data_IF_359111909237
#
_entry.id   IF_359111909237
#
_cell.length_a   1.000
_cell.length_b   1.000
_cell.length_c   1.000
_cell.angle_alpha   90.00
_cell.angle_beta   90.00
_cell.angle_gamma   90.00
#
_symmetry.space_group_name_H-M   'P 1'
#
loop_
_entity.id
_entity.type
_entity.pdbx_description
1 polymer ?
#
# COMPACT_ATOMS: atom_id res chain seq x y z
N UNK A 1 -21.68 -15.57 -11.62
CA UNK A 1 -21.67 -14.74 -10.47
C UNK A 1 -23.00 -14.66 -10.06
N UNK A 2 -22.41 -14.65 -8.43
CA UNK A 2 -23.67 -14.33 -8.01
C UNK A 2 -23.87 -12.52 -6.89
N UNK A 3 -25.04 -12.79 -6.05
CA UNK A 3 -25.38 -11.22 -5.71
C UNK A 3 -24.53 -11.16 -4.02
N UNK A 4 -24.67 -12.23 -3.73
CA UNK A 4 -24.32 -12.09 -2.26
C UNK A 4 -23.62 -13.30 -1.90
N UNK A 5 -22.85 -13.41 -1.24
CA UNK A 5 -21.91 -14.37 -0.33
C UNK A 5 -22.51 -15.68 0.08
N UNK A 6 -23.54 -15.24 0.42
CA UNK A 6 -25.09 -16.48 1.16
C UNK A 6 -25.38 -16.79 -0.30
N UNK A 7 -26.02 -16.20 -1.15
CA UNK A 7 -25.84 -17.24 -2.47
C UNK A 7 -24.69 -17.56 -3.07
N UNK A 8 -23.39 -17.66 -2.96
CA UNK A 8 -22.14 -18.36 -3.33
C UNK A 8 -22.17 -19.79 -3.10
N UNK A 9 -22.27 -19.96 -1.03
CA UNK A 9 -22.57 -21.16 -0.71
C UNK A 9 -23.52 -21.99 -0.92
N UNK A 10 -25.20 -21.23 -0.63
CA UNK A 10 -26.07 -21.68 -1.13
C UNK A 10 -26.11 -22.59 -2.79
N UNK A 11 -25.60 -21.89 -3.62
CA UNK A 11 -24.66 -22.69 -4.99
C UNK A 11 -23.73 -23.38 -4.85
N UNK A 12 -22.78 -23.52 -4.08
CA UNK A 12 -22.01 -25.04 -3.50
C UNK A 12 -22.70 -25.65 -2.97
N UNK A 13 -24.35 -25.41 -2.43
CA UNK A 13 -24.72 -26.70 -1.68
C UNK A 13 -25.50 -27.62 -2.94
N UNK A 14 -26.03 -26.66 -3.56
CA UNK A 14 -26.95 -27.24 -5.01
C UNK A 14 -25.62 -28.14 -5.97
N UNK A 15 -24.98 -27.50 -5.80
CA UNK A 15 -23.66 -27.93 -7.32
C UNK A 15 -23.46 -29.26 -6.37
N UNK A 16 -22.74 -29.08 -5.65
CA UNK A 16 -22.77 -30.10 -4.46
C UNK A 16 -23.70 -31.85 -4.36
N UNK A 17 -25.17 -31.25 -4.72
CA UNK A 17 -26.11 -32.20 -4.50
C UNK A 17 -26.27 -33.19 -6.00
N UNK A 18 -26.08 -32.15 -6.97
CA UNK A 18 -25.71 -32.77 -8.41
C UNK A 18 -24.33 -33.57 -8.88
N UNK A 19 -23.53 -33.31 -8.25
CA UNK A 19 -22.00 -34.03 -8.54
C UNK A 19 -21.60 -34.03 -7.42
N UNK A 20 -20.46 -35.24 -7.50
CA UNK A 20 -19.86 -35.62 -6.23
C UNK A 20 -18.22 -34.98 -5.98
N UNK A 21 -18.00 -34.47 -5.11
CA UNK A 21 -16.89 -33.49 -4.89
C UNK A 21 -16.04 -34.50 -4.69
N UNK A 22 -14.61 -34.08 -5.62
CA UNK A 22 -13.67 -34.98 -5.24
C UNK A 22 -13.13 -34.35 -3.68
N UNK A 23 -12.46 -35.42 -2.55
CA UNK A 23 -11.83 -35.01 -1.58
C UNK A 23 -11.04 -34.25 -1.85
N UNK A 24 -10.91 -33.35 -0.70
CA UNK A 24 -9.32 -32.50 -0.74
C UNK A 24 -9.15 -31.48 -1.85
N UNK A 25 -10.06 -31.37 -2.77
CA UNK A 25 -10.23 -30.64 -3.92
C UNK A 25 -11.11 -29.62 -3.53
N UNK A 26 -11.46 -29.09 -2.46
CA UNK A 26 -12.04 -27.98 -2.11
C UNK A 26 -11.49 -26.66 -1.38
N UNK A 27 -11.35 -25.86 -1.92
CA UNK A 27 -11.18 -24.53 -1.76
C UNK A 27 -12.29 -23.10 -1.22
N UNK A 28 -12.42 -22.64 -0.21
CA UNK A 28 -12.70 -21.76 0.62
C UNK A 28 -12.05 -20.58 0.15
N UNK A 29 -11.65 -19.92 -0.81
CA UNK A 29 -10.71 -18.16 -0.59
C UNK A 29 -12.05 -17.65 -0.04
N UNK A 30 -13.33 -17.31 -0.28
CA UNK A 30 -14.38 -16.80 1.02
C UNK A 30 -14.04 -16.26 1.98
N UNK A 31 -14.26 -18.03 3.16
CA UNK A 31 -13.71 -17.71 4.70
C UNK A 31 -12.05 -16.93 4.80
N UNK A 32 -11.19 -17.18 3.67
CA UNK A 32 -10.08 -17.29 4.12
C UNK A 32 -9.55 -16.72 2.57
N UNK A 33 -9.49 -15.27 2.56
CA UNK A 33 -8.90 -15.13 0.83
C UNK A 33 -7.37 -15.48 1.24
N UNK A 34 -7.26 -14.99 -0.04
CA UNK A 34 -5.40 -15.31 -0.58
C UNK A 34 -4.99 -13.65 -0.47
N UNK A 35 -3.96 -13.44 -0.22
CA UNK A 35 -2.82 -12.41 0.16
C UNK A 35 -3.20 -11.09 -0.50
N UNK A 36 -3.64 -11.80 -1.72
CA UNK A 36 -4.29 -10.09 -3.26
C UNK A 36 -5.62 -10.09 -3.16
N UNK A 37 -6.49 -10.88 -1.59
CA UNK A 37 -7.67 -10.01 -1.62
C UNK A 37 -8.75 -11.05 -2.38
N UNK A 38 -8.21 -12.26 -3.06
CA UNK A 38 -8.39 -12.99 -4.15
C UNK A 38 -9.54 -14.03 -3.42
N UNK A 39 -11.20 -13.47 -3.75
CA UNK A 39 -12.50 -14.41 -2.85
C UNK A 39 -12.83 -15.27 -4.42
N UNK A 40 -12.95 -16.51 -4.00
CA UNK A 40 -13.63 -17.43 -4.38
C UNK A 40 -14.09 -18.48 -4.06
N UNK A 41 -15.03 -19.37 -4.15
CA UNK A 41 -14.86 -21.19 -3.64
C UNK A 41 -14.51 -22.00 -4.97
N UNK A 42 -13.75 -22.80 -4.76
CA UNK A 42 -13.33 -23.56 -5.90
C UNK A 42 -13.64 -25.00 -5.53
N UNK A 43 -14.69 -25.44 -6.11
CA UNK A 43 -14.65 -26.97 -6.25
C UNK A 43 -14.65 -27.91 -7.44
N UNK A 44 -13.75 -29.01 -7.24
CA UNK A 44 -13.48 -30.22 -8.32
C UNK A 44 -14.15 -31.28 -8.33
N UNK A 45 -15.28 -31.39 -9.31
CA UNK A 45 -16.43 -32.22 -9.34
C UNK A 45 -16.09 -33.43 -10.31
N UNK A 46 -16.85 -34.24 -9.76
CA UNK A 46 -16.87 -35.47 -11.16
C UNK A 46 -17.68 -34.97 -12.43
N UNK A 47 -17.49 -35.45 -12.76
CA UNK A 47 -18.68 -35.33 -14.18
C UNK A 47 -19.32 -37.03 -14.45
N UNK A 48 -20.08 -36.67 -15.46
CA UNK A 48 -20.92 -37.84 -15.55
C UNK A 48 -20.42 -39.04 -16.60
N UNK A 49 -19.00 -38.65 -17.15
CA UNK A 49 -18.31 -39.27 -17.70
C UNK A 49 -16.87 -40.08 -16.96
N UNK A 50 -16.63 -39.32 -16.26
CA UNK A 50 -15.76 -40.08 -14.99
C UNK A 50 -14.88 -38.72 -15.61
N UNK A 51 -14.67 -37.68 -16.02
CA UNK A 51 -13.86 -36.74 -16.15
C UNK A 51 -14.34 -35.31 -14.98
N UNK A 52 -12.96 -35.19 -14.40
CA UNK A 52 -13.16 -34.44 -13.30
C UNK A 52 -13.06 -32.54 -13.98
N UNK A 53 -14.02 -31.77 -13.57
CA UNK A 53 -14.02 -30.47 -13.71
C UNK A 53 -14.13 -29.57 -12.33
N UNK A 54 -13.57 -28.18 -12.50
CA UNK A 54 -13.51 -27.37 -11.79
C UNK A 54 -14.45 -26.38 -11.85
N UNK A 55 -14.99 -25.82 -11.03
CA UNK A 55 -16.17 -24.65 -10.62
C UNK A 55 -15.84 -24.12 -9.82
N UNK A 56 -15.55 -22.46 -10.36
CA UNK A 56 -15.58 -21.33 -9.26
C UNK A 56 -16.45 -20.32 -9.12
N UNK A 57 -16.95 -19.97 -7.88
CA UNK A 57 -18.48 -19.44 -7.44
C UNK A 57 -17.52 -18.69 -6.99
N UNK A 58 -18.02 -17.46 -6.77
CA UNK A 58 -17.95 -15.55 -6.70
C UNK A 58 -18.86 -14.77 -6.73
N UNK A 59 -18.66 -14.07 -6.12
CA UNK A 59 -19.74 -12.66 -6.48
C UNK A 59 -19.47 -11.79 -7.49
N UNK A 60 -19.86 -10.93 -7.95
CA UNK A 60 -19.91 -9.93 -9.17
C UNK A 60 -18.58 -8.81 -8.73
N UNK A 61 -18.34 -8.57 -7.43
CA UNK A 61 -17.62 -8.05 -6.67
C UNK A 61 -16.18 -8.34 -6.76
N UNK A 62 -16.47 -9.93 -6.02
CA UNK A 62 -15.04 -10.56 -6.32
C UNK A 62 -14.46 -10.97 -7.66
N UNK A 63 -15.00 -10.92 -8.66
CA UNK A 63 -14.67 -11.21 -10.01
C UNK A 63 -14.13 -9.74 -10.05
N UNK A 64 -14.64 -9.01 -9.84
CA UNK A 64 -14.10 -7.42 -10.49
C UNK A 64 -13.12 -7.44 -9.79
N UNK A 65 -12.55 -7.54 -8.41
CA UNK A 65 -11.78 -7.59 -7.59
C UNK A 65 -10.28 -8.81 -8.38
N UNK A 66 -11.17 -10.04 -8.56
CA UNK A 66 -9.95 -11.05 -9.52
C UNK A 66 -9.36 -10.63 -10.81
N UNK A 67 -9.97 -9.67 -11.56
CA UNK A 67 -9.93 -9.67 -13.00
C UNK A 67 -8.60 -8.18 -13.25
N UNK A 68 -9.85 -7.43 -11.99
CA UNK A 68 -8.47 -5.90 -12.27
C UNK A 68 -8.14 -5.30 -10.94
N UNK A 69 -7.27 -6.31 -10.13
CA UNK A 69 -7.15 -6.38 -8.65
C UNK A 69 -7.78 -5.04 -8.03
N UNK A 70 -7.09 -4.76 -6.58
CA UNK A 70 -7.70 -4.17 -5.64
C UNK A 70 -8.08 -2.99 -5.94
N UNK A 71 -7.02 -2.69 -6.97
CA UNK A 71 -7.24 -1.00 -6.49
C UNK A 71 -8.57 -0.44 -7.68
N UNK A 72 -8.60 -1.48 -8.94
CA UNK A 72 -10.03 -1.07 -9.47
C UNK A 72 -11.33 -1.20 -8.59
N UNK A 73 -11.78 -2.04 -7.45
CA UNK A 73 -12.32 -2.15 -6.86
C UNK A 73 -12.61 -0.78 -6.00
N UNK A 74 -11.03 0.02 -5.74
CA UNK A 74 -11.77 1.47 -5.14
C UNK A 74 -12.20 2.39 -5.93
N UNK A 75 -11.60 2.05 -7.24
CA UNK A 75 -12.07 2.89 -8.09
C UNK A 75 -13.39 3.17 -8.74
N UNK A 76 -14.07 1.60 -8.82
CA UNK A 76 -15.34 1.48 -8.90
C UNK A 76 -16.27 1.93 -7.50
N UNK A 77 -15.81 2.41 -6.44
CA UNK A 77 -16.25 2.65 -5.27
C UNK A 77 -16.67 4.14 -5.05
N UNK A 78 -15.16 5.06 -5.52
CA UNK A 78 -14.87 5.99 -6.20
C UNK A 78 -15.81 6.63 -7.43
N UNK A 79 -16.46 5.91 -8.31
CA UNK A 79 -17.23 6.11 -9.04
C UNK A 79 -19.10 6.07 -9.03
N UNK A 80 -18.96 5.39 -7.93
CA UNK A 80 -20.65 5.64 -7.42
C UNK A 80 -21.07 5.48 -6.75
N UNK A 81 -20.52 6.44 -5.70
CA UNK A 81 -20.91 7.15 -4.19
C UNK A 81 -20.59 8.01 -3.63
N UNK A 82 -21.89 8.90 -3.41
CA UNK A 82 -22.27 10.02 -2.69
C UNK A 82 -20.65 10.50 -2.03
N UNK A 83 -20.58 11.45 -2.08
CA UNK A 83 -19.28 12.47 -0.97
C UNK A 83 -19.38 11.91 0.39
N UNK A 84 -18.43 10.72 0.32
CA UNK A 84 -17.97 10.78 1.65
C UNK A 84 -16.45 11.02 1.93
N UNK A 85 -16.29 12.02 3.07
CA UNK A 85 -15.11 12.76 3.62
C UNK A 85 -13.78 11.53 2.78
N UNK A 86 -12.95 12.37 2.02
CA UNK A 86 -11.90 11.84 1.60
C UNK A 86 -10.82 11.42 2.70
N UNK A 87 -11.06 11.75 3.69
CA UNK A 87 -10.05 11.38 5.01
C UNK A 87 -10.49 10.02 5.47
N UNK A 88 -11.80 9.41 5.11
CA UNK A 88 -11.89 7.93 5.56
C UNK A 88 -11.80 6.99 4.25
N UNK A 89 -11.82 7.72 3.34
CA UNK A 89 -11.17 6.76 2.25
C UNK A 89 -9.66 6.67 2.96
N UNK A 90 -9.05 7.84 2.57
CA UNK A 90 -7.27 7.45 3.08
C UNK A 90 -7.32 6.54 4.32
N UNK A 91 -7.83 6.43 4.93
CA UNK A 91 -7.81 5.62 6.74
C UNK A 91 -8.08 4.18 6.25
N UNK A 92 -9.36 3.85 5.25
CA UNK A 92 -9.21 2.50 4.90
C UNK A 92 -8.38 1.78 3.77
N UNK A 93 -7.66 2.59 2.85
CA UNK A 93 -6.97 2.30 2.02
C UNK A 93 -5.69 1.82 3.08
N UNK A 94 -5.46 2.45 4.30
CA UNK A 94 -4.12 2.79 4.77
C UNK A 94 -4.40 1.32 5.47
N UNK A 95 -5.79 1.18 6.06
CA UNK A 95 -6.02 0.09 7.16
C UNK A 95 -5.82 -1.15 6.32
N UNK A 96 -6.00 -0.80 5.06
CA UNK A 96 -5.92 -2.69 4.17
C UNK A 96 -4.78 -2.90 4.04
N UNK A 97 -3.81 -1.65 3.43
CA UNK A 97 -2.37 -2.09 3.37
C UNK A 97 -1.60 -2.75 4.29
N UNK A 98 -1.91 -2.44 5.95
CA UNK A 98 -1.36 -2.57 7.30
C UNK A 98 -2.03 -3.96 7.25
N UNK A 99 -3.01 -4.46 6.66
CA UNK A 99 -3.59 -5.55 6.30
C UNK A 99 -2.66 -6.88 6.03
N UNK A 100 -2.31 -6.29 4.81
CA UNK A 100 -1.65 -7.20 3.84
C UNK A 100 -0.25 -6.97 4.36
N UNK A 101 0.37 -6.44 4.77
CA UNK A 101 1.88 -6.41 5.26
C UNK A 101 1.62 -7.19 6.58
N UNK A 102 0.73 -7.11 7.52
CA UNK A 102 0.77 -8.53 8.32
C UNK A 102 0.57 -9.91 8.34
N UNK A 103 -0.36 -9.80 6.96
CA UNK A 103 -0.38 -11.05 6.48
C UNK A 103 0.93 -11.74 5.99
N UNK A 104 1.85 -10.46 5.40
CA UNK A 104 2.90 -10.82 4.51
C UNK A 104 4.41 -11.46 5.68
N UNK A 105 4.18 -11.01 6.96
CA UNK A 105 5.15 -11.52 7.67
C UNK A 105 4.69 -13.05 8.05
N UNK A 106 3.76 -13.58 7.58
CA UNK A 106 3.33 -15.33 7.87
C UNK A 106 3.71 -16.05 6.98
N UNK A 107 4.04 -14.98 5.52
CA UNK A 107 4.47 -15.89 4.37
C UNK A 107 6.05 -15.77 4.12
N UNK A 108 6.51 -16.78 3.44
CA UNK A 108 8.04 -16.91 3.29
C UNK A 108 8.71 -16.80 2.14
N UNK A 109 7.52 -16.07 1.19
CA UNK A 109 8.19 -15.49 -0.35
C UNK A 109 8.18 -14.03 -0.46
N UNK A 110 8.64 -12.96 0.18
CA UNK A 110 8.08 -11.57 0.18
C UNK A 110 8.48 -10.85 -1.21
N UNK A 111 8.97 -11.34 -2.23
CA UNK A 111 9.70 -11.15 -3.07
C UNK A 111 8.53 -10.93 -4.91
N UNK A 112 7.66 -11.99 -4.43
CA UNK A 112 6.05 -11.89 -4.97
C UNK A 112 4.99 -11.43 -4.74
N UNK A 113 4.79 -11.26 -3.90
CA UNK A 113 4.02 -10.70 -2.89
C UNK A 113 4.12 -8.94 -3.48
N UNK A 114 5.16 -8.48 -2.82
CA UNK A 114 5.67 -7.37 -3.35
C UNK A 114 5.92 -6.72 -4.72
N UNK A 115 5.80 -7.69 -5.41
CA UNK A 115 5.45 -7.69 -7.65
C UNK A 115 4.39 -7.61 -7.87
N UNK A 116 3.08 -7.94 -7.02
CA UNK A 116 1.84 -7.95 -7.04
C UNK A 116 1.03 -6.82 -6.59
N UNK A 117 1.77 -6.93 -5.39
CA UNK A 117 0.99 -5.04 -4.76
C UNK A 117 1.54 -4.46 -5.76
N UNK A 118 2.88 -3.79 -6.16
CA UNK A 118 3.45 -2.73 -6.98
C UNK A 118 2.43 -2.44 -8.02
N UNK A 119 1.88 -3.62 -8.90
CA UNK A 119 1.07 -3.48 -10.13
C UNK A 119 0.08 -2.52 -9.27
N UNK A 120 -0.88 -3.42 -8.43
CA UNK A 120 -2.17 -2.78 -7.90
C UNK A 120 -1.75 -1.24 -7.56
N UNK A 121 -0.90 -1.33 -6.93
CA UNK A 121 -0.75 0.23 -6.67
C UNK A 121 -0.39 1.52 -7.28
N UNK A 122 -0.03 1.00 -8.59
CA UNK A 122 0.44 1.91 -9.75
C UNK A 122 -0.48 2.66 -10.53
N UNK A 123 -2.12 1.82 -10.18
CA UNK A 123 -3.20 2.54 -10.29
C UNK A 123 -3.92 4.03 -9.68
N UNK A 124 -3.07 3.61 -8.61
CA UNK A 124 -3.41 5.46 -7.96
C UNK A 124 -2.23 6.48 -7.80
N UNK A 125 -2.73 6.90 -9.55
CA UNK A 125 -1.57 8.13 -10.02
C UNK A 125 -0.61 9.00 -9.43
N UNK A 126 -1.72 9.58 -8.52
CA UNK A 126 -1.96 10.52 -7.33
C UNK A 126 -0.23 10.31 -6.45
N UNK A 127 -0.82 9.25 -5.85
CA UNK A 127 0.35 8.75 -4.47
C UNK A 127 1.09 8.07 -4.70
N UNK A 128 2.24 8.04 -3.81
CA UNK A 128 3.40 6.66 -3.83
C UNK A 128 2.82 6.33 -2.23
N UNK A 129 2.95 4.55 -2.21
CA UNK A 129 3.01 3.87 -1.30
C UNK A 129 3.96 3.66 -0.72
N UNK A 130 4.59 4.34 0.16
CA UNK A 130 5.84 3.28 0.58
C UNK A 130 6.05 2.86 2.29
N UNK A 131 7.47 2.44 2.68
CA UNK A 131 7.23 1.53 4.20
C UNK A 131 7.94 2.51 4.65
N UNK A 132 8.06 2.31 6.50
CA UNK A 132 9.47 2.28 7.46
C UNK A 132 9.92 0.99 7.57
N UNK A 133 10.78 0.95 7.91
CA UNK A 133 11.41 -0.38 8.19
C UNK A 133 10.98 -1.43 9.52
N UNK A 134 9.87 -0.64 10.07
CA UNK A 134 8.97 -1.56 11.01
C UNK A 134 7.70 -2.13 10.17
N UNK A 135 7.39 -1.37 9.09
CA UNK A 135 6.74 -1.73 8.21
C UNK A 135 5.39 -1.09 8.37
N UNK A 136 5.34 0.48 9.11
CA UNK A 136 4.55 1.17 8.57
C UNK A 136 4.01 2.04 7.61
N UNK A 137 2.97 2.17 6.67
CA UNK A 137 2.54 2.55 5.27
C UNK A 137 3.08 4.20 5.59
N UNK A 138 3.08 4.76 4.70
CA UNK A 138 3.21 6.18 4.10
C UNK A 138 3.00 6.42 2.94
N UNK A 139 1.79 7.33 2.75
CA UNK A 139 1.47 7.62 1.40
C UNK A 139 1.91 9.25 1.41
N UNK A 140 2.81 9.30 -0.18
CA UNK A 140 3.25 10.35 -0.24
C UNK A 140 3.00 11.18 -1.74
N UNK A 141 2.98 12.50 -2.11
CA UNK A 141 3.00 12.36 -3.81
C UNK A 141 3.65 11.63 -4.89
N UNK A 142 2.96 11.71 -6.05
CA UNK A 142 3.86 11.14 -6.98
C UNK A 142 5.56 11.88 -7.16
N UNK A 143 6.20 11.27 -7.72
CA UNK A 143 7.73 11.99 -7.66
C UNK A 143 8.15 12.33 -6.33
N UNK A 144 7.66 12.22 -5.16
CA UNK A 144 8.42 12.70 -4.01
C UNK A 144 9.65 11.56 -3.68
N UNK A 145 10.42 12.45 -2.78
CA UNK A 145 12.00 12.00 -2.10
C UNK A 145 12.34 11.74 -1.12
N UNK A 146 13.26 10.68 -0.56
CA UNK A 146 13.57 10.47 0.64
C UNK A 146 13.57 11.27 1.44
N UNK A 147 14.04 12.85 0.99
CA UNK A 147 13.64 13.95 2.37
C UNK A 147 11.78 14.59 2.45
N UNK A 148 10.85 13.92 1.75
CA UNK A 148 9.47 14.11 1.48
C UNK A 148 9.19 13.10 2.55
N UNK A 149 9.79 12.00 2.79
CA UNK A 149 9.33 10.56 3.38
C UNK A 149 10.20 10.80 5.18
N UNK A 150 11.31 11.55 4.65
CA UNK A 150 11.68 11.91 6.57
C UNK A 150 10.98 13.01 7.16
N UNK A 151 10.51 14.01 6.47
CA UNK A 151 9.77 14.95 7.12
C UNK A 151 8.24 14.03 7.15
N UNK A 152 7.75 13.28 6.87
CA UNK A 152 6.60 12.64 6.30
C UNK A 152 6.72 11.60 8.09
N UNK A 153 7.52 11.31 8.45
CA UNK A 153 7.63 10.33 9.30
C UNK A 153 7.56 11.51 10.41
N UNK A 154 8.90 12.73 10.79
CA UNK A 154 8.71 13.84 11.68
C UNK A 154 9.52 15.04 11.58
N UNK A 155 9.46 15.71 11.49
CA UNK A 155 10.42 17.75 11.47
C UNK A 155 12.08 17.04 11.87
N UNK A 156 11.67 16.15 12.48
CA UNK A 156 13.43 16.47 13.45
C UNK A 156 13.82 15.04 12.86
N UNK A 157 13.64 14.36 12.12
CA UNK A 157 14.30 12.98 10.99
C UNK A 157 14.69 13.75 10.10
N UNK A 158 13.37 14.85 9.41
CA UNK A 158 13.86 15.20 8.12
C UNK A 158 15.60 16.49 8.25
N UNK A 159 15.00 17.00 9.44
CA UNK A 159 16.53 18.18 9.80
C UNK A 159 17.72 17.36 9.93
N UNK A 160 17.82 16.11 10.63
CA UNK A 160 19.24 15.15 11.05
C UNK A 160 19.15 14.21 9.98
N UNK A 161 18.66 14.26 8.55
CA UNK A 161 18.80 13.68 7.87
C UNK A 161 20.26 13.75 6.93
N UNK A 162 20.88 13.07 6.64
CA UNK A 162 22.48 12.71 6.49
C UNK A 162 22.14 11.71 5.18
N UNK A 163 21.36 11.01 4.73
CA UNK A 163 20.92 10.23 3.65
C UNK A 163 19.57 9.55 3.92
N UNK A 164 19.44 8.24 2.94
CA UNK A 164 18.49 7.05 3.18
C UNK A 164 18.74 6.39 2.14
N UNK A 165 18.31 4.71 2.72
CA UNK A 165 18.23 3.49 2.22
C UNK A 165 17.04 3.36 1.60
N UNK A 166 16.99 2.91 0.09
CA UNK A 166 15.44 2.37 -0.31
C UNK A 166 15.86 0.80 -0.33
N UNK A 167 15.40 -0.30 -0.01
CA UNK A 167 15.21 -1.66 0.13
C UNK A 167 16.49 -2.09 -0.13
N UNK A 168 17.32 -1.51 1.39
CA UNK A 168 18.64 -2.16 1.70
C UNK A 168 19.44 -1.38 1.18
N UNK A 169 19.67 -0.98 -0.04
CA UNK A 169 20.43 0.31 -0.20
C UNK A 169 20.81 1.42 -0.27
N UNK A 170 21.74 2.27 -0.42
CA UNK A 170 21.98 3.62 -0.38
C UNK A 170 21.27 4.09 -1.72
N UNK A 171 20.49 5.04 -1.57
CA UNK A 171 20.40 5.87 -2.76
C UNK A 171 20.40 7.99 -2.56
N UNK A 172 20.15 8.17 -3.77
CA UNK A 172 20.54 9.37 -3.85
C UNK A 172 19.55 9.99 -3.02
N UNK A 173 19.70 11.54 -2.76
CA UNK A 173 18.27 11.90 -1.88
C UNK A 173 17.36 12.51 -2.96
N UNK A 174 17.54 12.98 -4.35
CA UNK A 174 16.76 13.08 -5.26
C UNK A 174 16.08 12.22 -6.00
N UNK A 175 16.42 10.62 -5.11
CA UNK A 175 15.63 9.42 -5.60
C UNK A 175 14.45 9.55 -5.99
N UNK A 176 13.22 8.89 -6.94
CA UNK A 176 12.44 9.29 -6.93
C UNK A 176 11.68 7.57 -6.00
N UNK A 177 10.69 7.82 -5.36
CA UNK A 177 10.03 6.83 -4.56
C UNK A 177 9.28 6.55 -5.14
N UNK A 178 9.19 4.90 -5.08
CA UNK A 178 8.37 4.02 -5.67
C UNK A 178 7.33 3.23 -4.95
N UNK A 179 5.91 2.72 -5.26
CA UNK A 179 4.86 2.01 -4.82
C UNK A 179 6.13 0.75 -4.40
N UNK A 180 6.04 0.47 -2.99
CA UNK A 180 6.44 -0.88 -2.43
C UNK A 180 7.54 -0.77 -1.86
N UNK A 181 8.03 0.29 -1.85
CA UNK A 181 9.88 1.17 -1.50
C UNK A 181 9.31 0.88 0.32
N UNK A 182 10.73 0.41 0.58
CA UNK A 182 10.90 0.44 1.94
C UNK A 182 11.87 1.51 2.35
N UNK A 183 12.04 2.51 2.86
CA UNK A 183 12.94 3.38 3.25
C UNK A 183 13.17 3.92 4.17
N UNK A 184 14.46 3.30 4.65
CA UNK A 184 15.69 3.94 5.92
C UNK A 184 16.38 5.20 6.26
N UNK A 185 15.74 5.96 6.52
CA UNK A 185 16.13 7.09 6.67
C UNK A 185 17.31 7.12 7.84
N UNK A 186 19.00 8.05 7.15
CA UNK A 186 19.85 7.56 8.11
C UNK A 186 19.94 9.19 8.22
N UNK A 187 20.73 9.41 9.59
CA UNK A 187 20.43 10.57 10.62
C UNK A 187 21.73 10.70 11.29
N UNK A 188 21.83 12.05 11.79
CA UNK A 188 22.94 12.25 12.66
C UNK A 188 22.97 13.35 13.31
N UNK A 189 23.23 13.31 14.45
CA UNK A 189 23.52 14.42 15.37
C UNK A 189 24.12 15.51 15.23
N UNK A 190 25.72 15.60 14.11
CA UNK A 190 26.25 16.25 13.72
C UNK A 190 25.62 17.23 12.21
N UNK A 191 24.40 16.88 12.09
CA UNK A 191 23.96 17.45 10.97
C UNK A 191 23.34 19.01 11.34
N UNK A 192 24.03 19.82 10.07
CA UNK A 192 24.27 21.14 9.84
C UNK A 192 22.34 21.36 9.70
N UNK A 193 21.40 20.92 9.42
CA UNK A 193 20.20 20.65 9.16
C UNK A 193 19.86 20.55 7.48
N UNK A 194 18.84 20.89 7.00
CA UNK A 194 18.61 20.66 5.38
C UNK A 194 18.91 21.62 4.55
N UNK A 195 19.44 21.13 3.57
CA UNK A 195 20.02 22.30 2.34
C UNK A 195 18.68 22.92 1.48
N UNK A 196 19.21 23.65 1.12
CA UNK A 196 18.57 24.80 0.41
C UNK A 196 17.60 24.16 -0.46
N UNK A 197 18.84 23.45 -1.11
CA UNK A 197 18.50 22.81 -2.49
C UNK A 197 17.67 21.55 -2.52
N UNK A 198 17.36 21.00 -1.56
CA UNK A 198 16.20 20.26 -0.87
C UNK A 198 14.53 20.58 -1.63
N UNK A 199 14.56 21.88 -1.38
CA UNK A 199 13.36 22.80 -1.98
C UNK A 199 12.79 22.29 -3.09
N UNK A 200 13.82 22.13 -4.26
CA UNK A 200 14.07 21.87 -5.68
C UNK A 200 13.54 20.71 -6.00
N UNK A 201 13.75 19.41 -4.99
CA UNK A 201 13.39 18.13 -5.26
C UNK A 201 12.28 17.69 -4.50
N UNK A 202 11.85 18.03 -3.60
CA UNK A 202 10.93 17.64 -2.81
C UNK A 202 9.40 18.16 -3.40
N UNK A 203 8.48 17.57 -3.26
CA UNK A 203 7.29 17.18 -3.96
C UNK A 203 6.37 17.85 -2.74
N UNK A 204 5.79 17.06 -1.79
CA UNK A 204 5.05 17.37 -0.40
C UNK A 204 5.39 18.88 -0.09
N UNK A 205 4.31 19.51 0.43
CA UNK A 205 3.73 20.85 0.97
C UNK A 205 4.26 20.73 2.48
N UNK A 206 4.16 19.43 2.96
CA UNK A 206 4.80 19.56 4.12
C UNK A 206 6.15 19.28 4.37
N UNK A 207 7.24 18.73 3.50
CA UNK A 207 8.52 18.73 3.69
C UNK A 207 9.00 20.50 3.30
N UNK A 208 8.38 21.17 2.40
CA UNK A 208 8.79 22.77 1.76
C UNK A 208 8.31 23.73 2.88
N UNK A 209 7.35 23.42 3.92
CA UNK A 209 6.83 24.37 4.67
C UNK A 209 7.66 23.58 6.09
N UNK A 210 8.16 22.83 6.68
CA UNK A 210 9.09 22.44 7.41
C UNK A 210 10.74 23.00 7.01
N UNK A 211 11.04 22.45 6.28
CA UNK A 211 12.21 23.49 5.35
C UNK A 211 12.15 24.62 5.28
N UNK A 212 11.29 25.63 5.10
CA UNK A 212 10.99 27.10 5.25
C UNK A 212 11.00 27.29 6.47
N UNK A 213 10.51 26.68 7.66
CA UNK A 213 10.51 26.95 8.96
C UNK A 213 12.04 26.84 9.91
N UNK A 214 12.31 25.94 9.69
CA UNK A 214 13.94 25.53 10.10
C UNK A 214 14.76 26.87 9.43
N UNK A 215 14.59 27.28 8.14
CA UNK A 215 15.85 28.27 7.71
C UNK A 215 15.29 29.61 8.57
N UNK A 216 13.62 29.91 8.46
CA UNK A 216 13.68 31.57 9.68
C UNK A 216 13.72 31.15 10.69
N UNK A 217 13.51 30.36 11.31
CA UNK A 217 14.31 29.90 12.54
C UNK A 217 15.51 30.15 12.70
N UNK A 218 16.90 29.50 12.04
CA UNK A 218 18.14 29.44 12.07
C UNK A 218 18.40 31.08 11.64
N UNK A 219 17.59 31.51 10.17
CA UNK A 219 17.87 33.36 10.63
C UNK A 219 17.38 33.79 11.87
N UNK A 220 16.25 33.64 12.87
CA UNK A 220 15.98 34.57 13.83
C UNK A 220 17.46 34.29 14.74
N UNK A 221 17.98 33.43 15.38
CA UNK A 221 18.63 32.35 16.07
C UNK A 221 19.97 33.65 15.69
N UNK A 222 20.37 33.71 14.63
CA UNK A 222 21.89 34.62 14.18
C UNK A 222 21.40 36.23 14.45
N UNK A 223 20.26 36.42 13.99
CA UNK A 223 20.36 37.82 14.45
C UNK A 223 20.04 38.49 15.63
N UNK A 224 19.55 37.39 16.52
CA UNK A 224 19.65 37.37 18.21
C UNK A 224 20.84 37.46 18.37
N UNK A 225 21.83 36.74 18.29
CA UNK A 225 23.02 36.60 18.32
C UNK A 225 24.34 37.47 18.23
N UNK A 226 24.15 38.39 17.16
CA UNK A 226 24.59 39.74 16.32
C UNK A 226 23.86 40.67 17.50
N UNK A 227 23.23 40.71 17.67
CA UNK A 227 22.56 41.59 18.75
C UNK A 227 23.01 41.85 20.19
N UNK A 228 23.66 40.51 20.34
CA UNK A 228 24.14 40.83 21.49
C UNK A 228 25.40 40.79 21.56
N UNK A 229 26.31 40.68 20.40
CA UNK A 229 27.35 40.49 20.78
C UNK A 229 28.58 42.27 20.15
#
# INVERSE_FOLDING_TARGET
YRRSVKDCYAALGVIHEMYTPIPGRFKDYIAMPKANMYQSLHTTLMGPAGQPFEIQIRTEEMHKTAEYGIAAHWKYKESGGSAKNNKSREEEKLSWLRQILEWQRDMSDNREFLSLLKGDLDLFAEDVYCFTPNGDVKNLPNGSTPVDFAYAIHSAVGNKMVGARVNGKLVNIDYKIQNGDRIEILTSQNSKGPSRDWLSIVKSTQAKNKINQWFKHELKKRILFEEKS
#
